data_IF_346043876043
#
_entry.id   IF_346043876043
#
_cell.length_a   1.000
_cell.length_b   1.000
_cell.length_c   1.000
_cell.angle_alpha   90.00
_cell.angle_beta   90.00
_cell.angle_gamma   90.00
#
_symmetry.space_group_name_H-M   'P 1'
#
loop_
_entity.id
_entity.type
_entity.pdbx_description
1 polymer ?
#
# COMPACT_ATOMS: atom_id res chain seq x y z
N UNK A 1 -39.19 -14.85 -11.15
CA UNK A 1 -38.90 -13.46 -11.02
C UNK A 1 -37.38 -13.09 -11.00
N UNK A 2 -36.20 -13.07 -11.91
CA UNK A 2 -34.95 -12.57 -11.63
C UNK A 2 -35.31 -11.08 -10.86
N UNK A 3 -34.44 -11.13 -9.50
CA UNK A 3 -34.03 -9.83 -9.19
C UNK A 3 -32.72 -9.89 -9.23
N UNK A 4 -32.07 -9.00 -10.40
CA UNK A 4 -30.80 -8.67 -10.63
C UNK A 4 -30.76 -7.34 -9.98
N UNK A 5 -29.41 -7.39 -9.29
CA UNK A 5 -29.15 -6.03 -8.45
C UNK A 5 -28.64 -5.03 -9.72
N UNK A 6 -29.41 -3.86 -9.83
CA UNK A 6 -29.27 -2.51 -10.80
C UNK A 6 -28.19 -1.96 -10.03
N UNK A 7 -26.89 -2.07 -10.66
CA UNK A 7 -25.58 -1.68 -10.61
C UNK A 7 -25.95 -0.46 -11.10
N UNK A 8 -26.81 0.09 -11.90
CA UNK A 8 -26.93 1.69 -12.26
C UNK A 8 -26.92 2.66 -11.96
N UNK A 9 -27.60 1.88 -10.58
CA UNK A 9 -28.25 3.09 -9.02
C UNK A 9 -26.72 3.39 -8.72
N UNK A 10 -25.76 2.96 -8.83
CA UNK A 10 -24.35 3.00 -8.05
C UNK A 10 -23.48 3.93 -9.25
N UNK A 11 -23.81 5.28 -9.62
CA UNK A 11 -23.29 6.29 -10.34
C UNK A 11 -22.13 7.00 -9.49
N UNK A 12 -21.16 6.10 -9.90
CA UNK A 12 -19.39 7.45 -9.84
C UNK A 12 -18.45 5.92 -9.35
N UNK A 13 -18.66 4.51 -9.95
CA UNK A 13 -17.51 4.13 -9.34
C UNK A 13 -16.61 4.06 -10.40
N UNK A 14 -16.59 4.83 -11.77
CA UNK A 14 -15.60 5.46 -12.62
C UNK A 14 -14.65 6.26 -11.59
N UNK A 15 -15.55 6.85 -10.97
CA UNK A 15 -14.28 8.46 -9.95
C UNK A 15 -14.15 7.65 -9.13
N UNK A 16 -14.85 6.67 -8.22
CA UNK A 16 -14.45 5.85 -6.73
C UNK A 16 -13.02 5.29 -7.36
N UNK A 17 -12.97 4.89 -8.50
CA UNK A 17 -11.94 3.35 -9.02
C UNK A 17 -10.58 4.59 -9.06
N UNK A 18 -11.28 6.20 -10.03
CA UNK A 18 -10.05 6.39 -10.35
C UNK A 18 -9.50 7.53 -8.78
N UNK A 19 -10.33 7.66 -7.72
CA UNK A 19 -9.98 8.09 -6.77
C UNK A 19 -8.65 7.52 -5.82
N UNK A 20 -9.84 6.28 -5.34
CA UNK A 20 -8.97 4.95 -5.03
C UNK A 20 -7.22 4.53 -5.70
N UNK A 21 -7.39 4.51 -7.18
CA UNK A 21 -6.27 4.78 -7.87
C UNK A 21 -5.01 5.46 -7.37
N UNK A 22 -5.43 7.14 -7.49
CA UNK A 22 -4.68 8.23 -6.94
C UNK A 22 -4.14 7.96 -5.48
N UNK A 23 -5.00 6.99 -4.66
CA UNK A 23 -4.34 7.13 -3.32
C UNK A 23 -3.73 6.13 -2.97
N UNK A 24 -3.74 5.14 -4.06
CA UNK A 24 -2.95 3.88 -4.07
C UNK A 24 -1.09 4.65 -4.61
N UNK A 25 -1.03 5.41 -5.66
CA UNK A 25 -0.39 5.91 -6.26
C UNK A 25 0.50 6.99 -5.04
N UNK A 26 -0.34 7.84 -4.69
CA UNK A 26 0.20 8.46 -3.27
C UNK A 26 0.96 7.51 -2.21
N UNK A 27 0.15 6.77 -1.62
CA UNK A 27 0.65 5.65 -0.67
C UNK A 27 1.83 5.35 -1.08
N UNK A 28 2.08 4.49 -2.55
CA UNK A 28 3.28 4.33 -2.77
C UNK A 28 4.22 4.80 -2.97
N UNK A 29 4.49 6.02 -3.25
CA UNK A 29 5.34 7.17 -3.28
C UNK A 29 5.69 7.87 -2.16
N UNK A 30 4.82 7.77 -0.92
CA UNK A 30 5.48 8.11 0.24
C UNK A 30 5.96 6.99 1.16
N UNK A 31 5.79 5.94 0.95
CA UNK A 31 6.06 4.65 1.27
C UNK A 31 7.54 4.51 0.86
N UNK A 32 7.87 4.80 -0.83
CA UNK A 32 9.53 5.23 -1.23
C UNK A 32 10.37 6.26 -0.62
N UNK A 33 9.62 7.35 -0.51
CA UNK A 33 10.60 8.15 0.21
C UNK A 33 10.41 8.41 1.76
N UNK A 34 9.95 7.54 2.60
CA UNK A 34 10.06 7.46 3.67
C UNK A 34 11.33 6.04 3.83
N UNK A 35 11.28 4.81 3.13
CA UNK A 35 11.95 4.38 3.16
C UNK A 35 13.44 4.69 2.99
N UNK A 36 13.53 5.74 1.81
CA UNK A 36 14.57 6.21 1.03
C UNK A 36 15.92 6.73 2.05
N UNK A 37 14.70 8.15 3.36
CA UNK A 37 15.01 9.06 4.46
C UNK A 37 15.57 7.67 5.58
N UNK A 38 14.84 6.72 6.18
CA UNK A 38 15.06 5.46 6.85
C UNK A 38 16.21 5.07 6.41
N UNK A 39 16.69 4.54 5.00
CA UNK A 39 18.00 3.74 4.64
C UNK A 39 19.17 4.84 4.64
N UNK A 40 18.75 6.04 4.82
CA UNK A 40 20.11 6.88 4.66
C UNK A 40 20.83 7.74 6.37
N UNK A 41 19.25 7.60 7.25
CA UNK A 41 19.58 7.26 8.74
C UNK A 41 20.57 6.25 8.95
N UNK A 42 20.10 5.41 8.45
CA UNK A 42 20.90 3.92 9.16
C UNK A 42 22.16 3.86 8.39
N UNK A 43 22.03 4.36 7.20
CA UNK A 43 23.73 4.15 6.71
C UNK A 43 24.76 5.19 7.05
N UNK A 44 24.51 6.21 7.44
CA UNK A 44 25.31 7.33 8.58
C UNK A 44 25.25 7.26 9.66
N UNK A 45 24.00 6.64 10.32
CA UNK A 45 24.58 5.96 12.08
C UNK A 45 25.23 4.73 11.84
N UNK A 46 24.96 4.28 11.41
CA UNK A 46 25.99 2.55 10.88
C UNK A 46 27.50 3.03 10.73
N UNK A 47 27.80 3.80 10.21
CA UNK A 47 29.18 4.58 9.45
C UNK A 47 29.53 5.05 10.73
N UNK A 48 28.84 5.86 11.63
CA UNK A 48 29.12 6.38 12.87
C UNK A 48 29.15 5.87 14.22
N UNK A 49 28.97 4.56 14.10
CA UNK A 49 28.91 3.72 15.49
C UNK A 49 27.48 4.12 16.30
N UNK A 50 26.38 4.78 15.76
CA UNK A 50 25.45 5.16 16.77
C UNK A 50 24.13 4.43 16.42
N UNK A 51 24.56 3.56 17.09
CA UNK A 51 23.76 2.26 17.22
C UNK A 51 22.02 2.57 17.61
N UNK A 52 21.91 3.63 18.60
CA UNK A 52 20.21 3.67 18.46
C UNK A 52 19.66 4.60 17.66
N UNK A 53 20.42 5.24 16.70
CA UNK A 53 19.86 6.25 15.35
C UNK A 53 19.91 5.46 14.36
N UNK A 54 20.66 3.73 14.41
CA UNK A 54 21.11 2.81 13.13
C UNK A 54 20.05 1.58 13.69
N UNK A 55 19.45 1.55 15.02
CA UNK A 55 17.88 0.84 15.27
C UNK A 55 16.53 1.16 14.71
N UNK A 56 16.58 2.64 14.89
CA UNK A 56 15.40 3.34 14.56
C UNK A 56 15.68 3.55 13.14
N UNK A 57 16.66 3.63 12.06
CA UNK A 57 16.81 3.34 10.67
C UNK A 57 16.45 2.43 10.12
N UNK A 58 16.95 1.27 10.70
CA UNK A 58 16.60 -0.37 10.70
C UNK A 58 15.01 -0.62 10.39
N UNK A 59 14.05 0.01 12.04
CA UNK A 59 12.87 0.25 12.12
C UNK A 59 12.01 0.93 11.09
N UNK A 60 12.22 2.08 10.54
CA UNK A 60 11.97 2.75 9.76
C UNK A 60 11.70 2.28 8.27
N UNK A 61 12.84 1.41 7.69
CA UNK A 61 12.57 0.68 6.22
C UNK A 61 11.90 -0.05 6.37
N UNK A 62 11.59 -0.98 7.83
CA UNK A 62 10.79 -2.04 7.63
C UNK A 62 9.52 -1.70 7.58
N UNK A 63 9.10 -0.75 7.82
CA UNK A 63 7.80 0.01 8.52
C UNK A 63 7.30 0.09 6.93
N UNK A 64 7.91 1.03 6.02
CA UNK A 64 7.49 1.53 4.74
C UNK A 64 7.91 0.12 3.76
N UNK A 65 8.71 -0.67 4.07
CA UNK A 65 8.66 -1.78 3.39
C UNK A 65 7.00 -3.00 3.32
N UNK A 66 6.65 -2.88 4.67
CA UNK A 66 5.48 -3.23 5.24
C UNK A 66 4.20 -2.31 4.64
N UNK A 67 4.35 -1.15 4.89
CA UNK A 67 3.37 -0.84 3.69
C UNK A 67 3.17 -1.03 2.76
N UNK A 68 4.31 -1.20 1.77
CA UNK A 68 4.06 -1.09 0.39
C UNK A 68 3.58 -2.07 0.06
N UNK A 69 4.34 -3.55 0.84
CA UNK A 69 3.72 -4.78 0.67
C UNK A 69 2.11 -5.06 0.97
N UNK A 70 1.71 -4.20 2.37
CA UNK A 70 0.28 -4.24 2.36
C UNK A 70 -0.55 -3.88 0.93
N UNK A 71 0.03 -2.32 0.71
CA UNK A 71 -0.74 -1.70 -0.09
C UNK A 71 -0.82 -2.55 -1.23
N UNK A 72 -0.20 -3.21 -2.05
CA UNK A 72 0.27 -4.01 -3.27
C UNK A 72 -0.75 -5.17 -3.03
N UNK A 73 -0.40 -6.00 -1.96
CA UNK A 73 -1.44 -7.05 -1.62
C UNK A 73 -2.47 -7.14 -1.26
N UNK A 74 -2.96 -6.25 -1.09
CA UNK A 74 -4.76 -5.71 -0.24
C UNK A 74 -5.52 -5.61 -1.87
N UNK A 75 -4.64 -5.07 -2.94
CA UNK A 75 -5.21 -5.20 -4.20
C UNK A 75 -5.39 -6.50 -4.51
N UNK A 76 -4.38 -7.20 -4.73
CA UNK A 76 -4.54 -8.84 -5.43
C UNK A 76 -5.11 -9.33 -4.14
N UNK A 77 -5.22 -9.77 -3.37
CA UNK A 77 -6.09 -10.53 -2.02
C UNK A 77 -7.53 -9.81 -2.66
N UNK A 78 -8.08 -8.74 -2.47
CA UNK A 78 -9.62 -8.20 -3.56
C UNK A 78 -9.91 -9.04 -4.74
N UNK A 79 -8.88 -8.48 -5.50
CA UNK A 79 -9.19 -9.40 -7.03
C UNK A 79 -9.33 -11.00 -6.65
N UNK A 80 -8.71 -11.86 -5.71
CA UNK A 80 -8.69 -13.02 -6.15
C UNK A 80 -9.87 -13.27 -5.13
N UNK A 81 -10.67 -12.81 -4.12
CA UNK A 81 -11.94 -12.69 -3.20
C UNK A 81 -13.01 -12.72 -4.46
N UNK A 82 -13.16 -11.85 -5.17
CA UNK A 82 -13.83 -11.29 -6.27
C UNK A 82 -14.15 -12.46 -7.17
N UNK A 83 -12.91 -13.12 -7.90
CA UNK A 83 -12.61 -13.96 -9.18
C UNK A 83 -13.13 -15.35 -7.69
N UNK A 84 -13.04 -15.56 -7.03
CA UNK A 84 -13.57 -17.21 -5.94
C UNK A 84 -15.17 -16.37 -5.95
N UNK A 85 -15.65 -15.74 -5.93
CA UNK A 85 -17.06 -15.16 -5.58
C UNK A 85 -18.25 -15.61 -7.12
N UNK A 86 -17.14 -15.34 -8.22
CA UNK A 86 -17.78 -15.63 -9.34
C UNK A 86 -17.83 -16.46 -10.10
N UNK A 87 -17.23 -17.98 -9.00
CA UNK A 87 -16.76 -19.31 -9.56
C UNK A 87 -17.96 -20.52 -8.86
N UNK A 88 -18.64 -19.80 -7.63
CA UNK A 88 -19.43 -19.87 -6.64
C UNK A 88 -20.65 -19.82 -6.87
#
# INVERSE_FOLDING_TARGET
>A
MDVFPDFDGIGGIGDLRAVIGALLTFVLITSVLMLIVSAVIWAIAAANGNYSAAGKGRTGVLVALGTAVLAGAGVAWMNWLIDLGQQL
#
